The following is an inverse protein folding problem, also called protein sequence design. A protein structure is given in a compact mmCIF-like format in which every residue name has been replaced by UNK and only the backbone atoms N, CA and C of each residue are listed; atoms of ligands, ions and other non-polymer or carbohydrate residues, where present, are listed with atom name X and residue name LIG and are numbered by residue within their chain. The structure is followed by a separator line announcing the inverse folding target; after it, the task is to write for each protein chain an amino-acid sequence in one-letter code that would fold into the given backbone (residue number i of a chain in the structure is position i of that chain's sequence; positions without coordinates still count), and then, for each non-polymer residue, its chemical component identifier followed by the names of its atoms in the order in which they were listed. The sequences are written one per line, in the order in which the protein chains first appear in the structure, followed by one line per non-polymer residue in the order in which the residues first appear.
data_IF_908973355327
#
_entry.id   IF_908973355327
#
_cell.length_a   1.000
_cell.length_b   1.000
_cell.length_c   1.000
_cell.angle_alpha   90.00
_cell.angle_beta   90.00
_cell.angle_gamma   90.00
#
_symmetry.space_group_name_H-M   'P 1'
#
loop_
_entity.id
_entity.type
_entity.pdbx_description
1 polymer ?
#
# COMPACT_ATOMS: atom_id res chain seq x y z
N UNK A 1 -19.57 -72.26 -3.72
CA UNK A 1 -19.63 -71.46 -4.97
C UNK A 1 -20.01 -69.84 -4.20
N UNK A 2 -19.69 -68.49 -4.85
CA UNK A 2 -20.08 -67.61 -4.32
C UNK A 2 -18.80 -67.20 -3.32
N UNK A 3 -18.13 -65.49 -3.31
CA UNK A 3 -18.14 -64.99 -3.87
C UNK A 3 -16.16 -64.16 -3.95
N UNK A 4 -15.65 -64.00 -4.89
CA UNK A 4 -14.41 -62.98 -4.87
C UNK A 4 -14.49 -61.89 -4.22
N UNK A 5 -13.73 -60.85 -3.83
CA UNK A 5 -13.79 -59.63 -3.15
C UNK A 5 -12.67 -58.95 -3.53
N UNK A 6 -12.38 -58.58 -5.10
CA UNK A 6 -11.27 -58.04 -5.44
C UNK A 6 -11.22 -56.43 -4.04
N UNK A 7 -10.25 -56.57 -3.46
CA UNK A 7 -9.92 -54.86 -3.05
C UNK A 7 -9.05 -54.01 -4.42
N UNK A 8 -9.77 -53.41 -4.23
CA UNK A 8 -9.40 -51.65 -4.90
C UNK A 8 -8.41 -50.83 -4.27
N UNK A 9 -7.09 -51.56 -4.25
CA UNK A 9 -6.06 -50.22 -4.07
C UNK A 9 -6.52 -48.56 -4.45
N UNK A 10 -6.92 -47.77 -3.77
CA UNK A 10 -6.61 -46.36 -3.99
C UNK A 10 -5.38 -45.83 -4.15
N UNK A 11 -4.77 -45.55 -5.15
CA UNK A 11 -3.35 -44.75 -5.31
C UNK A 11 -3.35 -43.16 -5.57
N UNK A 12 -3.41 -42.44 -4.30
CA UNK A 12 -3.96 -41.59 -4.11
C UNK A 12 -2.83 -40.35 -5.05
N UNK A 13 -2.96 -40.27 -6.09
CA UNK A 13 -1.50 -39.17 -6.37
C UNK A 13 -1.61 -38.05 -6.21
N UNK A 14 -0.95 -37.26 -5.23
CA UNK A 14 -0.49 -35.84 -4.74
C UNK A 14 0.73 -35.57 -5.74
N UNK A 15 -0.38 -34.37 -6.79
CA UNK A 15 0.33 -33.64 -7.51
C UNK A 15 0.77 -32.44 -6.58
N UNK A 16 2.26 -32.49 -6.47
CA UNK A 16 2.76 -31.20 -5.86
C UNK A 16 3.06 -30.34 -7.22
N UNK A 17 1.75 -29.34 -6.74
CA UNK A 17 1.99 -28.03 -7.78
C UNK A 17 3.43 -27.22 -7.74
N UNK A 18 4.27 -27.44 -8.80
CA UNK A 18 5.52 -26.64 -8.82
C UNK A 18 5.13 -25.05 -9.00
N UNK A 19 5.37 -24.31 -8.02
CA UNK A 19 5.19 -22.96 -7.80
C UNK A 19 6.33 -22.84 -8.45
N UNK A 20 6.18 -22.40 -10.08
CA UNK A 20 7.16 -21.69 -10.72
C UNK A 20 6.83 -20.14 -9.81
N UNK A 21 7.63 -19.45 -9.38
CA UNK A 21 7.93 -18.68 -8.82
C UNK A 21 8.28 -17.65 -9.91
N UNK A 22 7.77 -16.97 -10.86
CA UNK A 22 8.22 -15.88 -11.72
C UNK A 22 8.59 -15.11 -11.29
N UNK A 23 9.85 -14.61 -10.54
CA UNK A 23 10.28 -13.40 -10.05
C UNK A 23 10.44 -12.64 -11.35
N UNK A 24 9.33 -11.87 -10.87
CA UNK A 24 9.52 -10.26 -11.60
C UNK A 24 10.86 -9.92 -11.12
N UNK A 25 11.85 -9.60 -12.23
CA UNK A 25 13.45 -9.85 -12.28
C UNK A 25 13.31 -7.93 -11.54
N UNK A 26 13.76 -7.60 -10.64
CA UNK A 26 13.94 -6.40 -10.06
C UNK A 26 14.54 -5.12 -11.19
N UNK A 27 13.92 -4.22 -11.71
CA UNK A 27 14.62 -3.40 -12.21
C UNK A 27 15.65 -2.67 -11.62
N UNK A 28 17.00 -2.85 -12.11
CA UNK A 28 18.18 -2.16 -11.37
C UNK A 28 18.26 -0.91 -12.18
N UNK A 29 17.06 -0.53 -12.77
CA UNK A 29 17.00 1.08 -13.43
C UNK A 29 15.78 1.59 -12.33
N UNK A 30 16.54 2.97 -11.58
CA UNK A 30 15.26 3.86 -10.92
C UNK A 30 14.68 3.92 -11.22
N UNK A 31 13.19 4.11 -11.02
CA UNK A 31 11.86 4.21 -11.65
C UNK A 31 11.59 5.57 -10.99
N UNK A 32 11.13 6.73 -11.85
CA UNK A 32 10.18 7.62 -11.49
C UNK A 32 8.79 7.65 -11.25
N UNK A 33 8.32 8.39 -10.41
CA UNK A 33 6.49 8.33 -10.30
C UNK A 33 6.94 9.71 -9.27
N UNK A 34 5.14 10.17 -10.03
CA UNK A 34 4.43 11.29 -9.51
C UNK A 34 3.23 11.62 -9.33
N UNK A 35 2.08 11.69 -8.21
CA UNK A 35 1.07 11.25 -8.10
C UNK A 35 0.49 13.09 -7.33
N UNK A 36 -1.10 12.79 -7.51
CA UNK A 36 -2.26 13.68 -6.70
C UNK A 36 -3.33 13.14 -6.53
N UNK A 37 -3.37 13.11 -4.82
CA UNK A 37 -4.69 12.39 -4.11
C UNK A 37 -5.48 13.22 -3.58
N UNK A 38 -6.34 13.53 -4.04
CA UNK A 38 -7.48 14.84 -3.17
C UNK A 38 -8.15 14.34 -2.23
N UNK A 39 -8.59 12.60 -2.12
CA UNK A 39 -8.87 11.95 -0.67
C UNK A 39 -8.36 10.78 -0.98
N UNK A 40 -7.55 10.56 0.61
CA UNK A 40 -7.68 9.09 1.01
C UNK A 40 -8.44 8.79 2.35
N UNK A 41 -9.43 7.91 2.26
CA UNK A 41 -10.39 7.74 3.45
C UNK A 41 -10.71 6.20 3.51
N UNK A 42 -11.32 5.48 4.17
CA UNK A 42 -12.04 4.43 4.34
C UNK A 42 -12.15 4.44 6.13
N UNK A 43 -11.36 4.54 6.61
CA UNK A 43 -11.12 3.99 8.63
C UNK A 43 -11.93 4.44 9.12
N UNK A 44 -12.72 4.15 10.49
CA UNK A 44 -13.81 4.81 11.37
C UNK A 44 -13.41 6.34 11.22
N UNK A 45 -14.80 6.71 12.29
CA UNK A 45 -14.34 8.31 12.54
C UNK A 45 -13.85 9.07 11.34
N UNK A 46 -14.47 9.13 10.15
CA UNK A 46 -14.06 9.96 8.99
C UNK A 46 -13.18 10.20 9.01
N UNK A 47 -11.30 9.34 9.23
CA UNK A 47 -10.09 9.60 8.81
C UNK A 47 -9.85 9.99 7.48
N UNK A 48 -9.46 11.14 6.89
CA UNK A 48 -9.32 11.38 5.90
C UNK A 48 -8.14 12.35 5.55
N UNK A 49 -7.33 11.80 4.10
CA UNK A 49 -6.49 13.26 3.73
C UNK A 49 -5.83 13.54 2.55
N UNK A 50 -5.21 14.22 2.03
CA UNK A 50 -5.03 14.75 0.83
C UNK A 50 -3.62 14.45 0.91
N UNK A 51 -2.90 14.02 0.19
CA UNK A 51 -1.57 13.55 -0.82
C UNK A 51 -0.99 14.15 -1.90
N UNK A 52 0.09 14.73 -2.34
CA UNK A 52 0.35 14.85 -3.04
C UNK A 52 1.88 14.46 -3.18
N UNK A 53 2.39 14.30 -4.16
CA UNK A 53 4.12 14.06 -4.17
C UNK A 53 4.92 13.55 -5.28
N UNK A 54 6.12 12.80 -4.68
CA UNK A 54 6.61 11.88 -6.44
C UNK A 54 7.97 12.10 -6.06
N UNK A 55 8.94 11.19 -6.80
CA UNK A 55 10.05 11.29 -6.97
C UNK A 55 10.89 10.05 -7.33
N UNK A 56 11.73 9.68 -6.82
CA UNK A 56 12.16 7.91 -7.64
C UNK A 56 12.74 6.80 -6.66
N UNK A 57 12.87 6.14 -6.56
CA UNK A 57 12.93 4.51 -6.57
C UNK A 57 13.68 3.60 -7.00
N UNK A 58 14.07 3.04 -6.31
CA UNK A 58 15.13 1.64 -6.66
C UNK A 58 14.85 0.55 -5.39
N UNK A 59 14.54 -0.63 -5.70
CA UNK A 59 14.17 -1.54 -4.73
C UNK A 59 15.79 -2.78 -4.90
N UNK A 60 16.10 -2.74 -5.91
CA UNK A 60 17.22 -3.34 -6.00
C UNK A 60 18.36 -3.11 -4.97
N UNK A 61 18.63 -1.96 -4.88
CA UNK A 61 19.23 -1.46 -3.84
C UNK A 61 18.87 -0.43 -2.70
N UNK A 62 17.92 -0.69 -2.37
CA UNK A 62 16.97 -0.43 -1.17
C UNK A 62 16.94 1.37 -1.24
N UNK A 63 16.85 1.87 -2.36
CA UNK A 63 16.76 3.34 -2.31
C UNK A 63 15.75 3.94 -3.11
N UNK A 64 15.88 5.71 -2.25
CA UNK A 64 14.31 6.31 -2.46
C UNK A 64 14.51 7.58 -2.01
N UNK A 65 14.00 8.80 -2.93
CA UNK A 65 14.01 9.63 -2.54
C UNK A 65 12.59 9.90 -3.83
N UNK A 66 12.06 10.55 -2.17
CA UNK A 66 10.64 11.05 -2.65
C UNK A 66 10.18 11.88 -1.28
N UNK A 67 9.29 12.75 -1.57
CA UNK A 67 8.29 13.41 -0.89
C UNK A 67 7.00 14.65 -1.85
N UNK A 68 6.65 14.81 -0.89
CA UNK A 68 5.26 16.05 -1.34
C UNK A 68 4.47 16.61 0.05
N UNK A 69 3.72 16.87 -0.44
CA UNK A 69 2.48 17.46 0.47
C UNK A 69 1.70 16.48 0.87
N UNK A 70 1.13 16.87 1.68
CA UNK A 70 -0.04 16.12 2.72
C UNK A 70 -0.98 17.00 3.55
N UNK A 71 -2.17 16.92 3.84
CA UNK A 71 -2.98 17.14 4.21
C UNK A 71 -3.97 16.57 5.21
N UNK A 72 -4.61 16.73 6.32
CA UNK A 72 -5.78 16.06 7.43
C UNK A 72 -7.13 16.48 6.73
N UNK A 73 -7.98 16.29 6.35
CA UNK A 73 -8.81 16.88 6.26
C UNK A 73 -10.61 16.36 7.01
N UNK A 74 -10.16 15.58 7.98
CA UNK A 74 -10.87 15.57 9.49
C UNK A 74 -9.66 15.80 10.50
N UNK A 75 -10.47 15.71 12.03
CA UNK A 75 -9.35 15.39 13.14
C UNK A 75 -9.67 13.75 13.12
N UNK A 76 -8.29 13.30 13.26
CA UNK A 76 -7.69 11.57 13.18
C UNK A 76 -7.33 11.35 14.70
N UNK A 77 -8.59 10.88 15.33
CA UNK A 77 -8.08 10.78 16.98
C UNK A 77 -8.05 8.81 17.21
N UNK A 78 -6.99 8.22 15.96
CA UNK A 78 -6.62 6.68 16.15
C UNK A 78 -5.70 6.55 14.77
N UNK A 79 -4.88 5.46 15.30
CA UNK A 79 -3.74 4.86 14.50
C UNK A 79 -2.78 5.73 14.52
N UNK A 80 -1.76 5.97 13.14
CA UNK A 80 -0.41 6.73 13.00
C UNK A 80 -0.65 8.43 13.25
N UNK A 81 -1.71 8.96 12.61
CA UNK A 81 -2.39 9.85 12.58
C UNK A 81 -2.99 10.75 13.67
N UNK A 82 -3.01 9.93 14.81
CA UNK A 82 -3.74 10.15 16.21
C UNK A 82 -3.39 11.68 16.06
N UNK A 83 -3.94 12.75 16.40
CA UNK A 83 -3.85 14.27 16.59
C UNK A 83 -3.82 15.21 15.68
N UNK A 84 -3.69 14.28 14.25
CA UNK A 84 -3.70 15.05 13.22
C UNK A 84 -5.54 16.00 13.24
N UNK A 85 -5.05 17.31 13.23
CA UNK A 85 -6.47 18.04 13.28
C UNK A 85 -6.53 18.61 11.29
N UNK A 86 -8.13 18.47 11.60
CA UNK A 86 -8.76 19.02 9.78
C UNK A 86 -7.65 20.10 9.71
N UNK A 87 -7.11 19.96 8.68
CA UNK A 87 -6.58 21.66 7.65
C UNK A 87 -5.11 21.40 8.38
N UNK A 88 -4.77 20.32 9.40
CA UNK A 88 -3.32 20.33 9.59
C UNK A 88 -2.25 19.59 8.78
N UNK A 89 -1.35 19.87 8.68
CA UNK A 89 -0.18 19.20 7.72
C UNK A 89 0.71 19.88 6.67
N UNK A 90 1.81 19.30 6.26
CA UNK A 90 2.74 20.26 5.23
C UNK A 90 3.51 19.39 4.40
N UNK A 91 4.37 18.72 4.90
CA UNK A 91 4.72 17.47 4.09
C UNK A 91 5.08 16.25 4.59
N UNK A 92 5.33 15.30 3.68
CA UNK A 92 5.85 14.24 4.30
C UNK A 92 7.06 13.88 2.67
N UNK A 93 8.37 12.70 3.54
CA UNK A 93 9.07 12.48 3.21
C UNK A 93 9.28 10.67 2.92
N UNK A 94 10.27 10.17 2.47
CA UNK A 94 10.44 8.35 2.66
C UNK A 94 11.65 8.68 3.58
N UNK A 95 11.10 7.51 4.15
CA UNK A 95 12.22 6.76 5.04
C UNK A 95 12.58 5.91 4.57
N UNK A 96 11.90 4.96 3.47
CA UNK A 96 12.31 3.26 3.09
C UNK A 96 10.96 3.42 1.68
N UNK A 97 11.57 2.00 0.94
CA UNK A 97 10.89 2.05 0.26
C UNK A 97 10.97 0.08 0.76
N UNK A 98 9.39 -0.37 0.41
CA UNK A 98 9.46 -1.64 0.65
C UNK A 98 9.04 -2.75 -0.27
N UNK A 99 9.44 -4.11 -0.05
CA UNK A 99 9.32 -4.55 -1.82
C UNK A 99 7.90 -4.69 -1.69
N UNK A 100 6.80 -5.59 -0.76
CA UNK A 100 5.95 -5.28 -0.42
C UNK A 100 5.58 -4.96 1.00
N UNK A 101 3.86 -4.77 1.18
CA UNK A 101 3.17 -4.66 2.53
C UNK A 101 1.42 -5.09 2.01
N UNK A 102 1.22 -5.76 3.16
CA UNK A 102 -0.58 -5.70 2.90
C UNK A 102 -1.25 -4.33 3.91
N UNK A 103 -2.59 -3.71 3.42
CA UNK A 103 -2.84 -2.81 3.56
C UNK A 103 -4.20 -2.95 3.98
N UNK A 104 -5.12 -2.37 4.51
CA UNK A 104 -6.94 -2.64 4.78
C UNK A 104 -7.06 -0.59 4.99
N UNK A 105 -8.30 -1.22 3.62
CA UNK A 105 -8.88 0.47 3.57
C UNK A 105 -9.78 0.90 4.80
N UNK A 106 -10.68 -0.07 5.04
CA UNK A 106 -11.65 0.51 5.92
C UNK A 106 -11.58 -0.07 7.41
N UNK A 107 -10.31 -0.56 7.97
CA UNK A 107 -9.17 -0.78 9.08
C UNK A 107 -10.32 -2.09 9.65
N UNK A 108 -11.35 -2.71 8.55
CA UNK A 108 -12.35 -3.92 9.74
C UNK A 108 -11.59 -4.66 10.28
N UNK A 109 -11.71 -5.40 11.08
CA UNK A 109 -11.01 -6.57 11.57
C UNK A 109 -11.05 -7.79 10.52
N UNK A 110 -11.99 -7.78 9.83
CA UNK A 110 -12.78 -8.81 9.15
C UNK A 110 -11.91 -8.59 7.36
N UNK A 111 -11.89 -7.43 7.23
CA UNK A 111 -11.20 -6.80 5.90
C UNK A 111 -9.60 -7.70 5.86
N UNK A 112 -9.67 -8.60 4.67
CA UNK A 112 -8.10 -9.33 4.46
C UNK A 112 -7.48 -7.81 3.60
N UNK A 113 -6.61 -7.91 4.19
CA UNK A 113 -4.99 -7.01 3.70
C UNK A 113 -4.80 -7.14 2.04
N UNK A 114 -4.59 -5.84 1.52
CA UNK A 114 -4.65 -6.09 0.07
C UNK A 114 -2.69 -6.24 -0.20
N UNK A 115 -2.26 -6.79 -0.54
CA UNK A 115 -0.63 -7.12 -0.75
C UNK A 115 -0.82 -5.80 -2.00
N UNK A 116 -0.16 -5.08 -1.62
CA UNK A 116 0.76 -3.45 -2.47
C UNK A 116 2.34 -4.33 -2.71
N UNK A 117 2.72 -4.81 -3.84
CA UNK A 117 4.44 -4.86 -4.40
C UNK A 117 4.91 -3.97 -5.27
N UNK A 118 6.22 -3.29 -4.97
CA UNK A 118 6.96 -2.98 -5.31
C UNK A 118 7.29 -3.27 -6.41
N UNK A 119 7.12 -2.26 -7.97
CA UNK A 119 7.19 -2.63 -8.99
C UNK A 119 7.95 -1.52 -9.84
N UNK A 120 7.88 -1.39 -10.94
CA UNK A 120 7.86 -0.62 -12.25
C UNK A 120 6.39 0.49 -12.19
N UNK A 121 5.37 0.11 -11.63
CA UNK A 121 3.98 0.85 -11.82
C UNK A 121 3.96 1.14 -10.41
N UNK A 122 3.90 0.49 -9.90
CA UNK A 122 3.60 0.69 -8.00
C UNK A 122 4.97 0.68 -7.15
N UNK A 123 4.67 1.54 -6.22
CA UNK A 123 5.53 1.83 -5.11
C UNK A 123 5.16 1.76 -3.78
N UNK A 124 5.42 1.33 -2.79
CA UNK A 124 5.80 0.82 -1.54
C UNK A 124 6.12 1.99 -0.55
N UNK A 125 6.02 2.25 0.41
CA UNK A 125 7.12 3.44 1.08
C UNK A 125 6.57 3.17 2.43
N UNK A 126 7.73 3.55 3.39
CA UNK A 126 7.11 3.61 4.36
C UNK A 126 7.75 5.94 4.72
N UNK A 127 7.15 6.35 5.15
CA UNK A 127 7.04 7.88 4.97
C UNK A 127 6.80 8.38 6.57
N UNK A 128 7.27 9.33 6.71
CA UNK A 128 7.52 10.39 7.83
C UNK A 128 6.79 11.94 7.20
N UNK A 129 5.90 12.22 7.96
CA UNK A 129 4.79 13.06 8.10
C UNK A 129 4.83 14.47 9.16
N UNK A 130 4.61 15.67 8.67
CA UNK A 130 4.71 16.49 9.57
C UNK A 130 3.92 17.39 9.38
N UNK A 131 3.29 16.84 10.36
CA UNK A 131 2.04 18.21 10.86
C UNK A 131 1.75 20.01 10.88
N UNK A 132 1.83 20.46 10.67
CA UNK A 132 1.60 21.86 11.29
C UNK A 132 2.71 22.26 12.33
N UNK A 133 3.36 23.36 12.49
CA UNK A 133 4.08 23.95 13.70
C UNK A 133 4.94 22.98 14.09
N UNK A 134 5.09 21.42 13.38
CA UNK A 134 6.32 20.79 14.32
C UNK A 134 7.10 20.69 13.61
N UNK A 135 7.82 21.82 12.60
CA UNK A 135 8.78 22.14 11.60
C UNK A 135 9.60 20.76 11.46
N UNK A 136 10.65 20.79 11.21
CA UNK A 136 11.20 19.63 11.16
C UNK A 136 11.24 18.41 11.66
N UNK A 137 10.96 18.26 13.57
CA UNK A 137 10.41 16.82 13.64
C UNK A 137 9.06 16.41 13.20
N UNK A 138 9.43 14.77 12.46
CA UNK A 138 8.48 13.61 12.35
C UNK A 138 7.26 13.68 13.10
N UNK A 139 5.92 14.42 13.12
CA UNK A 139 4.98 13.85 13.53
C UNK A 139 4.39 12.47 13.64
N UNK A 140 4.00 12.48 12.50
CA UNK A 140 3.90 10.32 12.26
C UNK A 140 4.60 9.72 11.15
N UNK A 141 4.69 8.49 11.72
CA UNK A 141 5.12 7.73 10.56
C UNK A 141 4.19 6.60 10.43
N UNK A 142 3.71 6.48 8.97
CA UNK A 142 2.93 5.32 7.99
C UNK A 142 3.40 4.41 7.19
N UNK A 143 2.82 3.70 6.78
CA UNK A 143 3.16 3.04 5.68
C UNK A 143 1.96 3.45 4.30
N UNK A 144 2.55 4.04 3.15
CA UNK A 144 1.72 4.27 2.02
C UNK A 144 2.30 3.34 0.56
N UNK A 145 1.39 3.38 -0.35
CA UNK A 145 2.05 3.23 -1.74
C UNK A 145 1.04 3.60 -2.82
N UNK A 146 1.42 3.66 -3.97
CA UNK A 146 1.23 4.45 -5.29
C UNK A 146 1.37 3.71 -6.43
N UNK A 147 0.13 3.14 -6.94
CA UNK A 147 0.26 2.51 -8.12
C UNK A 147 -0.07 3.40 -9.26
N UNK A 148 -0.21 2.91 -9.99
CA UNK A 148 -0.89 3.41 -11.75
C UNK A 148 -1.81 2.46 -12.29
N UNK A 149 -2.14 1.34 -11.45
CA UNK A 149 -3.03 0.72 -11.47
C UNK A 149 -4.19 0.18 -10.11
N UNK A 150 -5.26 -0.24 -10.81
CA UNK A 150 -6.55 -0.28 -8.98
C UNK A 150 -5.80 -1.66 -8.72
N UNK A 151 -5.50 -1.51 -7.30
CA UNK A 151 -5.05 -2.63 -6.15
C UNK A 151 -6.51 -3.61 -5.74
N UNK A 152 -7.83 -2.87 -5.40
CA UNK A 152 -8.27 -3.10 -4.96
C UNK A 152 -9.48 -3.04 -5.65
N UNK A 153 -10.06 -3.57 -7.31
CA UNK A 153 -11.24 -3.65 -7.65
C UNK A 153 -12.64 -4.06 -7.13
N UNK A 154 -12.56 -4.90 -6.88
CA UNK A 154 -13.77 -5.05 -5.61
C UNK A 154 -13.92 -4.14 -4.60
N UNK A 155 -13.60 -3.08 -4.69
CA UNK A 155 -14.08 -1.70 -4.03
C UNK A 155 -14.50 -0.69 -5.09
N UNK A 156 -15.61 -0.34 -4.70
CA UNK A 156 -16.27 1.12 -5.84
C UNK A 156 -15.23 2.03 -5.96
N UNK A 157 -14.85 2.04 -7.29
CA UNK A 157 -13.89 3.25 -7.73
C UNK A 157 -12.67 2.84 -7.62
N UNK A 158 -11.80 3.40 -8.17
CA UNK A 158 -9.99 3.46 -8.39
C UNK A 158 -8.92 2.92 -6.82
N UNK A 159 -8.29 2.44 -6.74
CA UNK A 159 -7.90 1.94 -5.40
C UNK A 159 -6.40 1.78 -5.72
N UNK A 160 -5.53 2.87 -5.88
CA UNK A 160 -4.42 3.08 -6.41
C UNK A 160 -3.67 4.16 -5.50
N UNK A 161 -4.17 4.65 -4.47
CA UNK A 161 -3.02 4.95 -3.48
C UNK A 161 -3.76 4.89 -1.71
N UNK A 162 -2.89 4.49 -1.25
CA UNK A 162 -3.24 3.95 0.30
C UNK A 162 -2.04 4.73 1.41
N UNK A 163 -3.12 5.12 2.74
CA UNK A 163 -2.23 5.38 3.57
C UNK A 163 -2.69 4.65 4.87
N UNK A 164 -1.62 3.81 5.63
CA UNK A 164 -2.04 3.01 6.71
C UNK A 164 -2.92 3.97 7.98
N UNK A 165 -4.08 3.34 7.92
CA UNK A 165 -4.65 3.89 9.20
C UNK A 165 -5.81 5.47 9.12
N UNK A 166 -5.38 5.23 7.35
CA UNK A 166 -6.36 6.69 7.03
C UNK A 166 -7.25 5.76 5.92
N UNK A 167 -6.47 5.01 5.42
CA UNK A 167 -7.82 4.27 4.16
C UNK A 167 -7.06 4.41 2.26
N UNK A 168 -8.11 4.07 1.50
CA UNK A 168 -7.63 4.31 0.46
C UNK A 168 -8.70 5.49 -0.51
N UNK A 169 -7.88 5.58 -1.71
CA UNK A 169 -8.24 6.37 -2.78
C UNK A 169 -8.00 6.09 -4.10
N UNK A 170 -8.20 7.18 -4.81
CA UNK A 170 -7.52 7.56 -6.31
C UNK A 170 -6.72 8.90 -6.37
N UNK A 171 -5.98 8.19 -7.56
CA UNK A 171 -4.56 9.06 -7.26
C UNK A 171 -4.69 9.44 -8.81
N UNK A 172 -4.15 10.20 -9.66
CA UNK A 172 -3.78 10.89 -10.61
C UNK A 172 -2.41 10.27 -10.42
N UNK A 173 -1.70 8.81 -10.99
CA UNK A 173 -0.81 8.86 -10.70
C UNK A 173 0.22 8.53 -12.33
N UNK A 174 1.71 8.73 -12.36
CA UNK A 174 2.74 8.63 -13.29
C UNK A 174 3.74 8.08 -13.12
N UNK A 175 4.49 6.92 -13.49
CA UNK A 175 5.50 6.13 -13.21
C UNK A 175 6.51 5.79 -14.74
N UNK A 176 7.33 6.13 -14.77
CA UNK A 176 8.44 6.49 -15.85
C UNK A 176 9.69 5.45 -15.23
#
# INVERSE_FOLDING_TARGET
MKKYKISAAIITVVALGLFLDAGTGWSEVKQGFGFNAELISGFPDGRAAELTGGGSYNLANNSVKSAGGFRCLADITGGPFSGCLAGEGVRWDTVDVLPSTAFKCTGDAAEAGKTATTSDTTVVLIADFYRQGDGDTESFTAKMFVSKFDLAPEIPGLQNVWIQGIGCGAATANFN
#
